data_IF_509762053084
#
_entry.id   IF_509762053084
#
_cell.length_a   1.000
_cell.length_b   1.000
_cell.length_c   1.000
_cell.angle_alpha   90.00
_cell.angle_beta   90.00
_cell.angle_gamma   90.00
#
_symmetry.space_group_name_H-M   'P 1'
#
loop_
_entity.id
_entity.type
_entity.pdbx_description
1 polymer ?
#
# COMPACT_ATOMS: atom_id res chain seq x y z
N UNK A 1 12.19 -5.92 5.29
CA UNK A 1 11.21 -5.96 6.16
C UNK A 1 10.26 -7.73 5.77
N UNK A 2 9.40 -7.77 6.73
CA UNK A 2 8.42 -8.77 6.45
C UNK A 2 7.27 -8.05 6.15
N UNK A 3 6.73 -8.59 5.10
CA UNK A 3 5.25 -8.01 4.54
C UNK A 3 4.08 -8.59 5.10
N UNK A 4 3.26 -7.75 5.70
CA UNK A 4 2.18 -8.78 6.14
C UNK A 4 0.97 -7.91 5.40
N UNK A 5 -0.19 -8.89 4.75
CA UNK A 5 -0.97 -7.98 4.00
C UNK A 5 -2.59 -8.58 5.00
N UNK A 6 -3.17 -7.13 4.89
CA UNK A 6 -4.41 -7.51 5.40
C UNK A 6 -5.19 -8.76 4.41
N UNK A 7 -6.34 -8.47 4.93
CA UNK A 7 -7.20 -9.16 4.05
C UNK A 7 -7.67 -8.46 3.03
N UNK A 8 -7.89 -7.37 3.45
CA UNK A 8 -8.34 -6.72 2.02
C UNK A 8 -7.33 -6.18 1.07
N UNK A 9 -6.11 -6.21 1.82
CA UNK A 9 -5.06 -6.09 1.20
C UNK A 9 -4.54 -7.19 0.18
N UNK A 10 -4.34 -8.07 0.54
CA UNK A 10 -4.29 -9.44 -0.42
C UNK A 10 -5.12 -9.44 -1.64
N UNK A 11 -6.60 -9.31 -0.93
CA UNK A 11 -8.03 -9.37 -2.14
C UNK A 11 -7.49 -8.39 -3.25
N UNK A 12 -6.78 -7.19 -3.04
CA UNK A 12 -6.61 -5.98 -3.86
C UNK A 12 -5.72 -6.78 -4.98
N UNK A 13 -4.52 -7.18 -4.34
CA UNK A 13 -3.23 -7.99 -4.28
C UNK A 13 -3.51 -8.89 -5.65
N UNK A 14 -4.22 -9.77 -5.38
CA UNK A 14 -5.01 -10.79 -5.98
C UNK A 14 -5.86 -10.40 -7.33
N UNK A 15 -6.42 -9.17 -7.41
CA UNK A 15 -7.32 -8.61 -7.97
C UNK A 15 -6.44 -8.09 -9.32
N UNK A 16 -5.48 -7.26 -8.69
CA UNK A 16 -4.42 -6.65 -9.93
C UNK A 16 -3.86 -7.59 -10.63
N UNK A 17 -3.01 -8.86 -10.07
CA UNK A 17 -2.94 -10.36 -10.79
C UNK A 17 -3.35 -10.35 -11.64
N UNK A 18 -4.77 -10.36 -11.57
CA UNK A 18 -5.42 -10.67 -12.59
C UNK A 18 -6.17 -9.64 -14.04
N UNK A 19 -5.54 -8.68 -13.53
CA UNK A 19 -6.80 -7.45 -13.99
C UNK A 19 -5.80 -6.34 -14.51
N UNK A 20 -4.36 -6.57 -14.34
CA UNK A 20 -3.60 -5.09 -14.83
C UNK A 20 -2.30 -5.36 -14.21
N UNK A 21 -1.52 -5.99 -14.84
CA UNK A 21 -0.17 -6.45 -14.80
C UNK A 21 0.83 -5.33 -14.48
N UNK A 22 0.30 -4.30 -15.46
CA UNK A 22 1.42 -2.59 -14.91
C UNK A 22 1.16 -2.60 -13.87
N UNK A 23 -0.35 -2.42 -12.90
CA UNK A 23 -0.85 -1.77 -11.91
C UNK A 23 -0.21 -2.58 -10.78
N UNK A 24 -0.15 -4.18 -11.17
CA UNK A 24 1.02 -4.98 -10.04
C UNK A 24 1.94 -4.65 -9.92
N UNK A 25 2.89 -4.28 -10.95
CA UNK A 25 4.04 -3.89 -11.16
C UNK A 25 4.63 -2.74 -10.49
N UNK A 26 3.84 -1.99 -10.33
CA UNK A 26 3.47 -0.13 -9.44
C UNK A 26 3.93 -0.83 -8.43
N UNK A 27 2.71 -1.52 -8.08
CA UNK A 27 2.58 -2.20 -6.44
C UNK A 27 3.63 -2.39 -6.13
N UNK A 28 4.06 -3.37 -6.17
CA UNK A 28 5.19 -4.47 -6.22
C UNK A 28 6.90 -3.45 -6.01
N UNK A 29 6.33 -2.03 -7.25
CA UNK A 29 7.71 -1.37 -7.00
C UNK A 29 8.12 -0.02 -5.49
N UNK A 30 6.53 -0.16 -5.53
CA UNK A 30 6.06 0.78 -3.93
C UNK A 30 6.40 0.35 -3.12
N UNK A 31 6.20 -1.18 -2.82
CA UNK A 31 6.35 -2.03 -1.47
C UNK A 31 8.08 -1.91 -1.75
N UNK A 32 9.17 -2.26 -2.71
CA UNK A 32 10.62 -2.05 -2.59
C UNK A 32 10.95 -1.33 -2.07
N UNK A 33 10.38 0.14 -2.80
CA UNK A 33 10.55 1.11 -2.17
C UNK A 33 10.41 1.48 -0.62
N UNK A 34 9.43 1.24 -0.28
CA UNK A 34 8.91 1.46 1.12
C UNK A 34 10.23 0.88 2.33
N UNK A 35 10.30 -0.76 1.57
CA UNK A 35 11.50 -1.40 2.24
C UNK A 35 12.60 -0.68 2.30
N UNK A 36 12.75 0.03 1.26
CA UNK A 36 14.24 0.70 1.30
C UNK A 36 14.20 2.08 1.80
N UNK A 37 13.40 2.85 1.90
CA UNK A 37 13.05 4.53 2.30
C UNK A 37 11.88 4.67 3.42
N UNK A 38 11.33 3.62 3.93
CA UNK A 38 10.21 4.12 4.65
C UNK A 38 9.51 4.80 4.09
N UNK A 39 9.52 6.05 5.08
CA UNK A 39 8.36 6.89 4.69
C UNK A 39 8.29 7.93 3.84
N UNK A 40 9.72 7.58 2.94
CA UNK A 40 9.68 8.58 2.01
C UNK A 40 10.24 8.12 0.84
N UNK A 41 9.97 8.84 -0.23
CA UNK A 41 10.64 8.06 -1.61
C UNK A 41 9.65 8.34 -2.48
N UNK A 42 9.29 7.14 -3.32
CA UNK A 42 8.34 7.68 -4.64
C UNK A 42 6.25 7.59 -4.47
N UNK A 43 5.70 8.27 -5.36
CA UNK A 43 4.66 7.97 -4.75
C UNK A 43 3.55 8.56 -3.73
N UNK A 44 4.78 9.95 -3.81
CA UNK A 44 4.35 10.89 -2.58
C UNK A 44 3.34 10.19 -1.49
N UNK A 45 4.15 10.15 -0.16
CA UNK A 45 4.05 9.36 0.59
C UNK A 45 3.51 10.17 2.03
N UNK A 46 2.58 10.15 2.59
CA UNK A 46 1.73 11.40 3.08
C UNK A 46 1.09 10.17 4.09
N UNK A 47 1.13 10.96 5.91
CA UNK A 47 0.18 10.37 6.26
C UNK A 47 -0.96 10.26 6.55
N UNK A 48 -1.65 9.28 6.95
CA UNK A 48 -2.98 9.60 7.69
C UNK A 48 -3.79 9.74 8.22
N UNK A 49 -5.17 10.70 8.74
CA UNK A 49 -5.52 10.56 9.67
C UNK A 49 -6.45 10.38 10.56
N UNK A 50 -7.17 10.62 11.86
CA UNK A 50 -8.28 10.31 12.20
C UNK A 50 -8.22 8.57 12.35
N UNK A 51 -9.18 7.82 12.13
CA UNK A 51 -9.65 6.16 12.06
C UNK A 51 -8.10 5.58 11.73
N UNK A 52 -7.09 6.05 10.57
CA UNK A 52 -6.02 5.95 9.92
C UNK A 52 -4.74 6.16 10.55
N UNK A 53 -4.69 7.09 11.55
CA UNK A 53 -3.53 7.54 12.24
C UNK A 53 -2.45 6.90 12.48
N UNK A 54 -1.21 7.00 11.93
CA UNK A 54 -0.15 5.74 12.14
C UNK A 54 0.06 5.24 10.77
N UNK A 55 -0.84 5.38 10.29
CA UNK A 55 -1.03 4.70 8.15
C UNK A 55 -0.31 5.87 7.50
N UNK A 56 0.29 5.51 6.70
CA UNK A 56 0.65 6.33 5.57
C UNK A 56 -0.08 5.66 3.82
N UNK A 57 0.15 6.62 3.21
CA UNK A 57 -0.44 6.38 1.75
C UNK A 57 0.57 6.50 0.58
N UNK A 58 0.68 5.65 -0.16
CA UNK A 58 1.81 6.09 -1.38
C UNK A 58 0.59 5.78 -3.02
N UNK A 59 0.79 6.93 -3.87
CA UNK A 59 0.14 6.83 -5.00
C UNK A 59 0.54 5.46 -5.81
N UNK A 60 -0.48 4.65 -6.07
CA UNK A 60 -0.30 3.66 -7.11
C UNK A 60 0.04 4.41 -8.62
N UNK A 61 -1.56 4.92 -8.89
CA UNK A 61 -1.86 5.62 -10.02
C UNK A 61 -2.92 7.07 -9.33
N UNK A 62 -3.30 7.89 -10.61
CA UNK A 62 -4.40 8.61 -10.07
C UNK A 62 -5.67 8.65 -9.10
N UNK A 63 -6.27 7.37 -9.24
CA UNK A 63 -7.02 7.22 -8.16
C UNK A 63 -6.41 5.61 -7.04
N UNK A 64 -6.13 4.69 -7.65
CA UNK A 64 -5.70 3.67 -6.19
C UNK A 64 -4.29 4.46 -5.62
N UNK A 65 -4.40 3.82 -4.28
CA UNK A 65 -2.95 4.19 -3.25
C UNK A 65 -2.97 2.84 -2.37
N UNK A 66 -2.01 2.56 -2.20
CA UNK A 66 -1.82 1.30 -1.20
C UNK A 66 -1.14 2.28 0.18
N UNK A 67 -1.82 1.60 1.31
CA UNK A 67 -1.79 2.20 2.74
C UNK A 67 -0.99 1.25 3.67
N UNK A 68 -0.22 1.74 4.25
CA UNK A 68 0.81 0.94 4.96
C UNK A 68 0.75 1.78 6.52
N UNK A 69 1.69 0.89 7.33
CA UNK A 69 2.58 1.34 8.63
C UNK A 69 3.41 0.32 8.27
N UNK A 70 4.73 0.99 9.27
CA UNK A 70 6.08 0.33 9.46
C UNK A 70 6.33 -0.08 11.25
N UNK A 71 6.22 -1.14 11.64
CA UNK A 71 6.37 -1.11 12.93
C UNK A 71 7.03 -2.64 12.87
N UNK A 72 8.05 -3.01 13.98
CA UNK A 72 8.71 -4.02 14.61
C UNK A 72 9.09 -5.10 13.07
N UNK A 73 10.10 -4.15 12.19
CA UNK A 73 10.48 -4.30 10.64
C UNK A 73 9.98 -5.10 9.85
N UNK A 74 8.53 -4.52 9.85
CA UNK A 74 7.42 -5.07 9.15
C UNK A 74 6.37 -3.94 8.43
N UNK A 75 6.01 -4.13 7.42
CA UNK A 75 5.23 -3.43 6.73
C UNK A 75 4.29 -4.12 6.67
N UNK A 76 3.16 -3.48 7.26
CA UNK A 76 1.99 -4.03 7.37
C UNK A 76 1.01 -2.87 6.25
N UNK A 77 0.51 -3.77 5.41
CA UNK A 77 -0.69 -3.41 4.29
C UNK A 77 -1.76 -3.50 4.36
N UNK A 78 -2.29 -2.25 4.58
CA UNK A 78 -4.14 -2.48 4.57
C UNK A 78 -4.93 -2.34 3.49
N UNK A 79 -4.03 -2.04 2.29
CA UNK A 79 -4.77 -2.03 1.49
C UNK A 79 -3.72 -1.44 -0.03
N UNK A 80 -4.26 -2.13 -1.10
CA UNK A 80 -3.82 -1.55 -2.19
C UNK A 80 -4.88 -1.46 -3.63
N UNK A 81 -6.07 -0.43 -3.53
CA UNK A 81 -6.75 -0.50 -4.58
C UNK A 81 -7.19 1.29 -4.29
N UNK A 82 -8.38 1.71 -4.63
CA UNK A 82 -8.99 2.69 -4.57
C UNK A 82 -10.06 2.62 -3.29
N UNK A 83 -10.57 1.39 -2.90
CA UNK A 83 -12.51 1.87 -2.28
C UNK A 83 -11.13 1.14 -1.07
N UNK A 84 -12.49 2.25 -0.23
CA UNK A 84 -12.20 2.43 1.04
C UNK A 84 -12.80 1.43 1.68
N UNK A 85 -12.57 0.58 2.40
CA UNK A 85 -13.71 -0.59 2.06
C UNK A 85 -14.70 -0.30 3.72
N UNK A 86 -15.17 1.26 3.83
CA UNK A 86 -15.72 0.96 4.60
C UNK A 86 -17.04 1.28 4.25
N UNK A 87 -17.41 0.26 3.40
CA UNK A 87 -18.75 0.43 3.00
C UNK A 87 -19.57 -0.41 3.71
#
# INVERSE_FOLDING_TARGET
MIKSWSDDAWDDFCYWQKQDKKTLKRILALIKDIDRNGYTGIGKPEPLREDLSGYWSRRIDGVNRIVYKIAADTIYIAQCGSHYRDK
#
